data_IF_048076465571
#
_entry.id   IF_048076465571
#
_cell.length_a   1.000
_cell.length_b   1.000
_cell.length_c   1.000
_cell.angle_alpha   90.00
_cell.angle_beta   90.00
_cell.angle_gamma   90.00
#
_symmetry.space_group_name_H-M   'P 1'
#
loop_
_entity.id
_entity.type
_entity.pdbx_description
1 polymer ?
#
# COMPACT_ATOMS: atom_id res chain seq x y z
N UNK A 1 -7.87 3.92 -8.61
CA UNK A 1 -7.66 5.14 -8.65
C UNK A 1 -6.40 4.88 -8.47
N UNK A 2 -5.82 6.25 -9.78
CA UNK A 2 -4.03 6.39 -9.92
C UNK A 2 -4.06 7.45 -9.56
N UNK A 3 -2.94 7.69 -8.83
CA UNK A 3 -2.16 9.19 -8.32
C UNK A 3 -0.79 8.92 -8.81
N UNK A 4 -0.31 10.35 -9.35
CA UNK A 4 1.07 10.57 -9.78
C UNK A 4 1.53 12.14 -9.41
N UNK A 5 2.76 11.61 -8.91
CA UNK A 5 3.44 12.65 -8.34
C UNK A 5 4.92 12.68 -9.03
N UNK A 6 5.39 13.87 -9.39
CA UNK A 6 6.96 14.08 -9.58
C UNK A 6 7.47 14.82 -8.57
N UNK A 7 8.72 14.02 -7.72
CA UNK A 7 9.18 14.77 -7.02
C UNK A 7 10.81 15.52 -7.31
N UNK A 8 10.92 16.63 -7.22
CA UNK A 8 12.48 17.14 -7.65
C UNK A 8 13.64 16.92 -6.04
N UNK A 9 14.99 16.00 -6.99
CA UNK A 9 15.86 15.94 -6.27
C UNK A 9 17.05 16.40 -6.66
N UNK A 10 17.20 17.95 -6.87
CA UNK A 10 18.01 18.36 -7.44
C UNK A 10 19.23 17.92 -6.74
N UNK A 11 20.22 17.85 -7.45
CA UNK A 11 21.77 17.46 -6.78
C UNK A 11 22.05 15.91 -6.83
N UNK A 12 21.05 14.67 -6.59
CA UNK A 12 21.29 14.02 -6.64
C UNK A 12 21.77 12.80 -7.62
N UNK A 13 22.34 11.99 -7.84
CA UNK A 13 22.25 11.12 -9.34
C UNK A 13 21.16 9.79 -8.95
N UNK A 14 20.71 9.33 -10.42
CA UNK A 14 20.54 8.41 -10.30
C UNK A 14 20.39 7.17 -9.60
N UNK A 15 22.08 6.28 -9.07
CA UNK A 15 22.62 5.78 -8.52
C UNK A 15 21.94 6.09 -6.81
N UNK A 16 22.61 6.89 -6.13
CA UNK A 16 21.94 7.77 -4.93
C UNK A 16 20.53 7.72 -5.01
N UNK A 17 19.70 7.97 -6.04
CA UNK A 17 18.27 7.80 -5.84
C UNK A 17 18.05 6.38 -5.59
N UNK A 18 18.47 5.72 -6.79
CA UNK A 18 17.85 4.02 -6.23
C UNK A 18 18.39 3.23 -5.32
N UNK A 19 19.54 3.70 -4.60
CA UNK A 19 20.31 3.37 -3.16
C UNK A 19 18.99 3.65 -1.87
N UNK A 20 19.02 4.98 -2.50
CA UNK A 20 17.76 5.49 -0.99
C UNK A 20 16.61 5.29 -1.23
N UNK A 21 16.48 4.41 -2.29
CA UNK A 21 14.56 4.70 -2.73
C UNK A 21 14.66 3.12 -2.00
N UNK A 22 15.87 1.77 -2.26
CA UNK A 22 15.88 0.60 -2.37
C UNK A 22 15.63 0.32 -1.44
N UNK A 23 16.64 1.32 0.23
CA UNK A 23 16.60 1.32 2.02
C UNK A 23 15.54 1.57 2.22
N UNK A 24 14.46 2.42 1.77
CA UNK A 24 12.84 2.74 1.82
C UNK A 24 12.06 1.96 1.86
N UNK A 25 12.34 1.24 0.92
CA UNK A 25 11.60 -0.27 0.28
C UNK A 25 11.55 -1.37 0.88
N UNK A 26 13.15 -1.48 0.94
CA UNK A 26 13.23 -2.82 1.79
C UNK A 26 12.96 -2.93 3.32
N UNK A 27 12.87 -1.67 3.75
CA UNK A 27 12.17 -1.17 5.66
C UNK A 27 10.73 -0.97 5.47
N UNK A 28 10.01 -0.90 4.20
CA UNK A 28 8.76 -0.46 4.23
C UNK A 28 7.91 -2.05 4.11
N UNK A 29 8.34 -2.29 3.09
CA UNK A 29 7.56 -3.91 2.22
C UNK A 29 8.64 -5.07 3.00
N UNK A 30 8.14 -5.39 4.04
CA UNK A 30 8.95 -6.47 5.01
C UNK A 30 8.12 -7.66 5.26
N UNK A 31 7.16 -7.37 4.96
CA UNK A 31 5.93 -8.96 5.05
C UNK A 31 5.51 -9.34 4.27
N UNK A 32 4.75 -10.50 4.28
CA UNK A 32 4.33 -11.19 3.45
C UNK A 32 3.22 -10.44 2.30
N UNK A 33 2.21 -9.61 3.01
CA UNK A 33 1.63 -8.93 2.00
C UNK A 33 2.05 -7.50 1.78
N UNK A 34 3.16 -6.85 2.05
CA UNK A 34 3.46 -6.08 1.74
C UNK A 34 5.12 -6.48 0.87
N UNK A 35 4.70 -6.61 -0.41
CA UNK A 35 6.44 -7.19 -1.08
C UNK A 35 6.98 -6.37 -2.14
N UNK A 36 8.40 -6.00 -2.27
CA UNK A 36 8.84 -5.60 -3.86
C UNK A 36 8.28 -6.76 -4.96
N UNK A 37 7.87 -6.28 -5.74
CA UNK A 37 7.35 -6.83 -7.01
C UNK A 37 8.86 -6.97 -8.37
N UNK A 38 9.08 -5.73 -8.34
CA UNK A 38 10.09 -5.44 -9.29
C UNK A 38 11.08 -4.68 -8.68
N UNK A 39 12.22 -4.46 -9.15
CA UNK A 39 13.41 -3.95 -8.58
C UNK A 39 14.61 -4.20 -9.66
N UNK A 40 14.49 -3.33 -10.48
CA UNK A 40 15.33 -3.03 -11.97
C UNK A 40 16.43 -1.79 -11.35
N UNK A 41 17.46 -2.25 -11.65
CA UNK A 41 18.52 -0.70 -11.70
C UNK A 41 18.85 -0.03 -12.39
N UNK A 42 18.58 -0.64 -13.87
CA UNK A 42 18.90 -0.66 -15.36
C UNK A 42 18.09 0.52 -15.94
N UNK A 43 16.77 0.04 -15.83
CA UNK A 43 15.65 0.27 -16.02
C UNK A 43 15.02 1.82 -14.91
N UNK A 44 15.98 2.01 -14.13
CA UNK A 44 15.58 3.19 -12.52
C UNK A 44 14.07 2.68 -12.24
N UNK A 45 13.66 1.61 -12.27
CA UNK A 45 12.30 1.13 -11.94
C UNK A 45 12.09 0.67 -10.32
N UNK A 46 11.30 0.66 -9.33
CA UNK A 46 11.09 -0.01 -8.63
C UNK A 46 9.64 -0.42 -8.36
N UNK A 47 8.72 -1.19 -7.87
CA UNK A 47 7.68 -1.25 -8.18
C UNK A 47 7.51 -2.68 -6.99
N UNK A 48 6.40 -2.28 -5.95
CA UNK A 48 5.96 -2.74 -4.69
C UNK A 48 4.22 -2.61 -4.64
N UNK A 49 3.76 -3.86 -3.98
CA UNK A 49 2.44 -3.99 -3.17
C UNK A 49 2.57 -4.20 -1.97
N UNK A 50 1.72 -2.89 -1.60
CA UNK A 50 1.55 -2.64 -0.14
C UNK A 50 -0.07 -3.93 0.36
N UNK A 51 0.03 -3.93 1.62
CA UNK A 51 -1.64 -4.20 1.86
C UNK A 51 -1.71 -3.29 3.44
N UNK A 52 -2.99 -2.69 3.29
CA UNK A 52 -2.99 -1.59 4.21
C UNK A 52 -4.51 -2.55 5.01
N UNK A 53 -4.51 -2.67 5.70
CA UNK A 53 -5.93 -3.54 6.41
C UNK A 53 -7.04 -2.53 7.13
N UNK A 54 -8.15 -2.60 7.26
CA UNK A 54 -9.04 -2.11 8.39
C UNK A 54 -9.51 -0.51 7.79
N UNK A 55 -9.17 0.14 6.83
CA UNK A 55 -8.98 1.41 6.23
C UNK A 55 -9.95 2.17 6.25
N UNK A 56 -11.43 1.23 6.04
CA UNK A 56 -13.10 1.53 6.58
C UNK A 56 -13.51 0.59 7.63
N UNK A 57 -14.65 0.59 8.18
CA UNK A 57 -15.20 -0.09 8.91
C UNK A 57 -16.62 0.39 9.16
N UNK A 58 -17.64 -0.42 9.49
CA UNK A 58 -19.24 -0.27 10.09
C UNK A 58 -18.90 -1.36 11.25
N UNK A 59 -19.28 -0.96 12.17
CA UNK A 59 -19.89 -1.74 13.21
C UNK A 59 -21.47 -1.24 14.09
N UNK A 60 -22.61 -1.99 13.57
CA UNK A 60 -23.73 -1.49 13.98
C UNK A 60 -24.70 -2.29 13.04
N UNK A 61 -26.00 -2.65 14.12
CA UNK A 61 -27.52 -3.24 13.70
C UNK A 61 -26.47 -4.64 12.84
N UNK A 62 -27.35 -4.94 11.92
CA UNK A 62 -26.95 -6.50 11.43
C UNK A 62 -25.86 -6.81 11.23
N UNK A 63 -25.08 -5.68 10.51
CA UNK A 63 -23.81 -6.31 9.73
C UNK A 63 -22.61 -5.40 10.04
N UNK A 64 -21.57 -5.93 10.29
CA UNK A 64 -20.26 -4.86 9.98
C UNK A 64 -19.72 -5.38 9.23
N UNK A 65 -18.61 -4.39 8.13
CA UNK A 65 -17.96 -4.82 7.59
C UNK A 65 -16.26 -3.78 7.87
N UNK A 66 -15.74 -4.26 7.07
CA UNK A 66 -14.11 -3.72 7.25
C UNK A 66 -13.88 -4.23 5.73
N UNK A 67 -13.34 -2.72 5.37
CA UNK A 67 -12.17 -2.58 4.67
C UNK A 67 -10.98 -2.98 4.15
N UNK A 68 -10.51 -3.31 3.49
CA UNK A 68 -8.55 -3.22 3.45
C UNK A 68 -8.63 -3.21 1.94
N UNK A 69 -7.03 -2.11 1.89
CA UNK A 69 -6.68 -2.27 0.05
C UNK A 69 -5.22 -2.54 -0.29
N UNK A 70 -4.84 -3.42 -1.56
CA UNK A 70 -3.94 -3.73 -1.75
C UNK A 70 -2.94 -2.62 -2.81
N UNK A 71 -2.43 -1.47 -2.45
CA UNK A 71 -2.10 -0.70 -3.41
C UNK A 71 -0.60 -1.23 -4.14
N UNK A 72 -0.42 -0.63 -5.34
CA UNK A 72 1.01 -0.46 -6.17
C UNK A 72 0.96 0.53 -6.14
N UNK A 73 2.43 0.69 -5.53
CA UNK A 73 3.37 1.73 -6.01
C UNK A 73 4.54 1.26 -7.03
N UNK A 74 4.55 2.19 -8.29
CA UNK A 74 5.65 2.50 -9.06
C UNK A 74 6.58 3.34 -8.99
N UNK A 75 7.80 3.64 -8.64
CA UNK A 75 9.00 4.77 -9.14
C UNK A 75 9.38 4.02 -10.35
N UNK A 76 9.55 5.51 -10.85
CA UNK A 76 10.57 5.49 -11.97
C UNK A 76 11.67 6.65 -11.66
N UNK A 77 12.79 6.64 -11.80
CA UNK A 77 14.33 7.41 -11.10
C UNK A 77 14.70 7.63 -12.17
N UNK A 78 14.98 9.21 -12.40
CA UNK A 78 15.88 9.64 -13.20
C UNK A 78 17.34 10.70 -12.25
N UNK A 79 18.07 11.52 -12.88
CA UNK A 79 18.83 12.18 -11.97
C UNK A 79 18.25 12.88 -11.28
N UNK A 80 18.61 13.76 -11.00
CA UNK A 80 17.75 14.99 -10.17
C UNK A 80 15.69 14.98 -10.21
N UNK A 81 15.16 13.50 -9.89
CA UNK A 81 13.95 13.37 -10.04
C UNK A 81 13.31 12.19 -9.99
N UNK A 82 12.45 11.82 -9.00
CA UNK A 82 11.18 10.42 -9.11
C UNK A 82 10.24 10.76 -9.68
N UNK A 83 9.74 9.88 -10.36
CA UNK A 83 8.05 9.70 -10.43
C UNK A 83 7.64 8.90 -9.61
N UNK A 84 6.19 9.04 -8.25
CA UNK A 84 6.14 8.07 -8.04
C UNK A 84 4.23 7.68 -8.02
N UNK A 85 3.95 6.87 -8.38
CA UNK A 85 2.64 6.55 -9.09
C UNK A 85 2.22 5.67 -8.12
N UNK A 86 1.25 5.99 -7.41
CA UNK A 86 0.71 4.83 -6.40
C UNK A 86 -1.02 4.56 -7.36
N UNK A 87 -1.07 3.39 -7.26
CA UNK A 87 -2.61 2.93 -7.67
C UNK A 87 -3.26 2.10 -6.48
N UNK A 88 -4.69 2.61 -6.47
CA UNK A 88 -5.14 1.45 -5.74
C UNK A 88 -6.59 0.40 -6.94
N UNK A 89 -5.80 -0.59 -7.47
CA UNK A 89 -6.79 -1.39 -8.36
C UNK A 89 -7.95 -2.24 -7.73
N UNK A 90 -7.51 -2.68 -6.16
CA UNK A 90 -8.59 -3.66 -5.96
C UNK A 90 -8.56 -2.94 -4.60
N UNK A 91 -9.97 -3.31 -3.76
CA UNK A 91 -10.54 -3.31 -2.19
C UNK A 91 -11.00 -4.55 -1.63
N UNK A 92 -10.53 -4.95 -0.90
CA UNK A 92 -11.02 -6.06 -0.31
C UNK A 92 -12.16 -5.53 0.64
N UNK A 93 -13.33 -6.41 0.72
CA UNK A 93 -14.32 -6.08 1.68
C UNK A 93 -14.55 -7.10 2.05
N UNK A 94 -14.26 -7.14 3.60
CA UNK A 94 -14.47 -8.03 4.62
C UNK A 94 -16.09 -7.98 5.09
N UNK A 95 -17.33 -8.68 5.29
CA UNK A 95 -18.24 -8.17 5.55
C UNK A 95 -18.85 -9.56 6.60
N UNK A 96 -19.17 -9.10 7.86
CA UNK A 96 -19.53 -9.97 9.02
C UNK A 96 -21.11 -10.00 8.81
N UNK A 97 -21.36 -10.28 8.10
CA UNK A 97 -23.34 -10.87 8.77
C UNK A 97 -23.92 -11.60 9.88
N UNK A 98 -24.41 -11.00 10.59
CA UNK A 98 -25.41 -11.58 12.05
C UNK A 98 -24.68 -11.16 13.37
N UNK A 99 -24.46 -10.34 13.53
CA UNK A 99 -23.60 -10.00 15.08
C UNK A 99 -25.09 -9.59 15.70
N UNK A 100 -25.91 -8.55 15.50
CA UNK A 100 -27.09 -8.13 15.72
C UNK A 100 -26.42 -7.20 16.78
N UNK A 101 -27.37 -6.26 17.97
CA UNK A 101 -26.98 -5.41 18.72
C UNK A 101 -25.94 -6.28 20.14
N UNK A 102 -25.82 -7.83 19.82
CA UNK A 102 -24.98 -8.64 20.61
C UNK A 102 -23.75 -8.47 20.19
N UNK A 103 -23.29 -8.21 19.25
CA UNK A 103 -21.90 -8.09 18.13
C UNK A 103 -21.18 -7.08 18.46
N UNK A 104 -21.89 -6.32 18.30
CA UNK A 104 -21.69 -4.91 18.69
C UNK A 104 -21.39 -3.87 20.57
N UNK A 105 -21.55 -5.12 20.46
CA UNK A 105 -21.73 -5.10 22.51
C UNK A 105 -20.51 -6.00 23.24
N UNK A 106 -20.26 -7.24 22.84
CA UNK A 106 -19.09 -8.38 22.80
C UNK A 106 -17.80 -8.01 22.43
N UNK A 107 -17.62 -7.28 21.58
CA UNK A 107 -16.31 -7.33 20.93
C UNK A 107 -16.04 -8.49 19.78
N UNK A 108 -16.02 -8.24 18.75
CA UNK A 108 -16.29 -9.49 17.42
C UNK A 108 -15.29 -10.64 17.87
N UNK A 109 -15.47 -11.50 18.22
CA UNK A 109 -15.37 -13.04 18.11
C UNK A 109 -14.50 -13.57 17.06
N UNK A 110 -13.05 -13.43 16.45
CA UNK A 110 -13.33 -14.02 15.43
C UNK A 110 -13.80 -15.39 14.98
N UNK A 111 -14.07 -15.81 13.77
CA UNK A 111 -14.21 -17.07 13.35
C UNK A 111 -13.18 -17.44 12.13
#
# INVERSE_FOLDING_TARGET
MTFVQVIPCDGQTAEQLYMNLNYWFTATFNDANSVIKLNDKESGVIIASGYMADIAGHAGGTNSYNVSIKPVIRVDIKEGKIRVTYSIDHYDVTVLAGGGIMGALAGSIPM
#
